data_IF_519555581262
#
_entry.id   IF_519555581262
#
_cell.length_a   1.000
_cell.length_b   1.000
_cell.length_c   1.000
_cell.angle_alpha   90.00
_cell.angle_beta   90.00
_cell.angle_gamma   90.00
#
_symmetry.space_group_name_H-M   'P 1'
#
loop_
_entity.id
_entity.type
_entity.pdbx_description
1 polymer ?
#
# COMPACT_ATOMS: atom_id res chain seq x y z
N UNK A 1 6.26 -3.21 -10.02
CA UNK A 1 5.58 -2.02 -10.06
C UNK A 1 5.57 -1.03 -8.72
N UNK A 2 5.85 0.07 -8.35
CA UNK A 2 5.70 0.85 -7.35
C UNK A 2 4.72 0.84 -6.24
N UNK A 3 5.15 0.67 -5.02
CA UNK A 3 3.92 0.88 -3.89
C UNK A 3 4.82 1.33 -2.63
N UNK A 4 3.46 1.31 -1.86
CA UNK A 4 3.89 2.16 -0.68
C UNK A 4 3.83 0.83 0.64
N UNK A 5 5.18 0.85 1.40
CA UNK A 5 5.11 -0.37 2.60
C UNK A 5 5.29 0.47 3.72
N UNK A 6 4.23 -0.59 4.31
CA UNK A 6 4.33 -0.12 6.22
C UNK A 6 5.13 -1.50 6.62
N UNK A 7 7.08 -1.04 6.60
CA UNK A 7 7.87 -2.29 7.03
C UNK A 7 8.06 -2.39 8.06
N UNK A 8 7.98 -1.35 8.63
CA UNK A 8 7.60 -1.61 10.54
C UNK A 8 6.47 -0.57 10.98
N UNK A 9 6.07 -0.40 12.09
CA UNK A 9 5.22 0.52 12.96
C UNK A 9 6.58 1.55 13.35
N UNK A 10 5.72 2.43 13.37
CA UNK A 10 6.40 4.21 13.34
C UNK A 10 5.46 5.25 12.86
N UNK A 11 4.53 4.97 12.48
CA UNK A 11 3.48 6.09 11.42
C UNK A 11 4.00 6.20 9.95
N UNK A 12 3.52 7.74 9.72
CA UNK A 12 4.24 8.08 7.85
C UNK A 12 5.16 7.64 7.98
N UNK A 13 6.59 8.13 8.35
CA UNK A 13 7.64 7.93 8.52
C UNK A 13 8.60 6.80 7.98
N UNK A 14 7.70 5.55 8.88
CA UNK A 14 7.72 4.31 8.50
C UNK A 14 7.68 3.81 6.58
N UNK A 15 6.26 4.49 6.29
CA UNK A 15 6.26 4.12 4.94
C UNK A 15 7.69 4.36 4.05
N UNK A 16 7.73 3.24 3.40
CA UNK A 16 8.64 3.53 2.19
C UNK A 16 8.27 2.59 0.91
N UNK A 17 8.48 3.66 -0.16
CA UNK A 17 7.82 3.59 -1.42
C UNK A 17 9.32 2.18 -2.01
N UNK A 18 8.69 1.65 -2.41
CA UNK A 18 9.74 0.16 -2.94
C UNK A 18 9.13 -0.59 -4.21
N UNK A 19 9.73 -1.21 -4.69
CA UNK A 19 9.28 -1.71 -6.77
C UNK A 19 9.11 -3.27 -5.74
N UNK A 20 7.58 -3.53 -6.16
CA UNK A 20 7.84 -5.05 -5.38
C UNK A 20 7.26 -5.48 -6.91
N UNK A 21 6.97 -7.25 -6.89
CA UNK A 21 6.56 -7.81 -8.22
C UNK A 21 4.93 -7.38 -8.57
N UNK A 22 4.60 -7.83 -9.59
CA UNK A 22 2.95 -7.13 -10.27
C UNK A 22 2.18 -8.02 -9.37
N UNK A 23 0.88 -7.95 -8.82
CA UNK A 23 0.02 -9.11 -8.72
C UNK A 23 -0.29 -9.65 -10.13
N UNK A 24 -0.66 -10.80 -9.67
CA UNK A 24 -1.67 -11.68 -10.34
C UNK A 24 -2.79 -11.87 -10.06
N UNK A 25 -4.11 -11.36 -11.11
CA UNK A 25 -5.22 -11.78 -10.42
C UNK A 25 -5.39 -13.23 -10.47
N UNK A 26 -6.34 -13.87 -9.43
CA UNK A 26 -6.61 -14.88 -9.29
C UNK A 26 -8.08 -15.31 -9.20
N UNK A 27 -8.32 -16.57 -9.01
CA UNK A 27 -10.34 -16.75 -9.01
C UNK A 27 -10.89 -16.37 -7.94
N UNK A 28 -12.28 -15.40 -8.36
CA UNK A 28 -12.66 -14.43 -7.77
C UNK A 28 -12.31 -13.14 -7.22
N UNK A 29 -10.81 -13.01 -7.77
CA UNK A 29 -10.03 -11.80 -7.42
C UNK A 29 -10.20 -10.98 -8.75
N UNK A 30 -10.26 -9.56 -8.62
CA UNK A 30 -9.53 -8.50 -9.48
C UNK A 30 -8.72 -7.71 -9.49
N UNK A 31 -7.40 -7.79 -10.61
CA UNK A 31 -6.16 -6.94 -10.15
C UNK A 31 -6.77 -5.36 -11.22
N UNK A 32 -6.67 -4.43 -10.05
CA UNK A 32 -6.90 -3.20 -10.39
C UNK A 32 -5.77 -1.97 -10.57
N UNK A 33 -5.35 -1.56 -11.52
CA UNK A 33 -4.74 -0.47 -11.75
C UNK A 33 -5.01 1.04 -10.71
N UNK A 34 -4.62 1.49 -9.62
CA UNK A 34 -4.60 2.52 -8.90
C UNK A 34 -4.08 3.83 -9.88
N UNK A 35 -4.75 4.78 -10.03
CA UNK A 35 -4.91 5.78 -10.18
C UNK A 35 -4.91 7.28 -9.32
N UNK A 36 -5.64 7.10 -8.64
CA UNK A 36 -5.41 7.62 -6.80
C UNK A 36 -5.33 7.09 -6.36
N UNK A 37 -5.34 7.37 -4.72
CA UNK A 37 -5.78 7.28 -3.53
C UNK A 37 -6.06 8.19 -2.65
N UNK A 38 -6.58 8.13 -1.62
CA UNK A 38 -6.91 9.31 -0.92
C UNK A 38 -6.07 8.99 0.79
N UNK A 39 -6.08 9.90 1.10
CA UNK A 39 -5.39 9.76 2.55
C UNK A 39 -6.07 10.52 3.65
N UNK A 40 -6.44 9.95 4.71
CA UNK A 40 -7.36 10.03 5.80
C UNK A 40 -6.47 9.69 6.98
N UNK A 41 -7.08 10.41 8.23
CA UNK A 41 -6.78 10.19 9.50
C UNK A 41 -6.43 8.48 10.19
N UNK A 42 -7.19 7.86 9.14
CA UNK A 42 -7.40 6.32 9.80
C UNK A 42 -6.06 5.65 8.96
N UNK A 43 -5.79 6.28 8.17
CA UNK A 43 -4.43 5.85 7.92
C UNK A 43 -3.30 5.95 8.84
N UNK A 44 -2.71 6.82 10.06
CA UNK A 44 -2.16 6.57 10.91
C UNK A 44 -2.35 5.71 11.92
N UNK A 45 -3.37 4.98 11.70
CA UNK A 45 -3.71 3.64 12.61
C UNK A 45 -3.39 2.71 12.05
N UNK A 46 -3.21 2.14 11.25
CA UNK A 46 -2.30 0.66 10.78
C UNK A 46 -1.00 0.98 10.58
N UNK A 47 -0.40 2.37 10.93
CA UNK A 47 0.98 2.18 11.06
C UNK A 47 1.82 2.67 12.69
N UNK A 48 0.55 2.23 13.67
CA UNK A 48 0.88 2.29 14.97
C UNK A 48 1.01 0.81 15.45
#
# INVERSE_FOLDING_TARGET
MRAMQAAAFGGYDSLKLADVEKPVATDGKLLVRITAAGVTPLDSTILH
#
